data_IF_438230944906
#
_entry.id   IF_438230944906
#
_cell.length_a   1.000
_cell.length_b   1.000
_cell.length_c   1.000
_cell.angle_alpha   90.00
_cell.angle_beta   90.00
_cell.angle_gamma   90.00
#
_symmetry.space_group_name_H-M   'P 1'
#
loop_
_entity.id
_entity.type
_entity.pdbx_description
1 polymer ?
#
# COMPACT_ATOMS: atom_id res chain seq x y z
N UNK A 1 -6.08 -19.28 -13.17
CA UNK A 1 -5.97 -18.29 -13.01
C UNK A 1 -5.21 -17.33 -14.13
N UNK A 2 -6.13 -16.43 -14.62
CA UNK A 2 -6.11 -15.57 -15.93
C UNK A 2 -4.83 -15.19 -16.12
N UNK A 3 -3.92 -15.29 -17.39
CA UNK A 3 -2.69 -14.42 -17.59
C UNK A 3 -2.65 -12.53 -17.10
N UNK A 4 -3.62 -12.08 -17.36
CA UNK A 4 -3.78 -10.62 -17.25
C UNK A 4 -4.19 -10.48 -15.44
N UNK A 5 -4.54 -11.34 -14.74
CA UNK A 5 -4.43 -11.16 -13.17
C UNK A 5 -2.96 -11.59 -12.91
N UNK A 6 -2.93 -12.56 -13.46
CA UNK A 6 -1.32 -12.93 -12.90
C UNK A 6 -0.55 -11.94 -13.14
N UNK A 7 -0.33 -10.85 -14.17
CA UNK A 7 0.69 -10.27 -14.08
C UNK A 7 0.08 -8.92 -13.31
N UNK A 8 -1.02 -8.67 -13.27
CA UNK A 8 -1.57 -7.15 -12.49
C UNK A 8 -1.23 -7.70 -10.77
N UNK A 9 -1.25 -9.22 -10.69
CA UNK A 9 -0.81 -9.27 -9.34
C UNK A 9 0.65 -9.16 -8.79
N UNK A 10 1.34 -9.19 -9.80
CA UNK A 10 2.97 -8.90 -9.69
C UNK A 10 3.17 -7.25 -10.22
N UNK A 11 2.81 -6.86 -11.28
CA UNK A 11 3.04 -5.24 -11.03
C UNK A 11 3.09 -4.63 -9.40
N UNK A 12 2.84 -4.45 -8.58
CA UNK A 12 3.10 -3.58 -7.62
C UNK A 12 4.43 -4.58 -6.88
N UNK A 13 4.82 -5.10 -6.93
CA UNK A 13 5.42 -6.57 -6.11
C UNK A 13 7.24 -6.04 -7.14
N UNK A 14 7.23 -5.73 -8.31
CA UNK A 14 7.97 -5.00 -9.08
C UNK A 14 8.01 -3.83 -8.89
N UNK A 15 7.13 -2.81 -8.89
CA UNK A 15 7.77 -1.48 -8.13
C UNK A 15 8.47 -1.81 -7.07
N UNK A 16 7.97 -2.43 -5.68
CA UNK A 16 8.71 -2.21 -4.37
C UNK A 16 10.44 -3.04 -4.73
N UNK A 17 10.08 -4.23 -5.55
CA UNK A 17 11.63 -4.80 -6.26
C UNK A 17 12.48 -3.62 -6.39
N UNK A 18 12.04 -3.16 -7.84
CA UNK A 18 12.49 -2.22 -8.49
C UNK A 18 12.89 -0.62 -8.02
N UNK A 19 11.97 -0.73 -6.66
CA UNK A 19 12.69 0.73 -5.67
C UNK A 19 13.75 0.57 -4.89
N UNK A 20 13.61 -1.19 -4.61
CA UNK A 20 14.78 -1.43 -3.74
C UNK A 20 16.14 -1.58 -4.46
N UNK A 21 16.19 -2.30 -5.59
CA UNK A 21 17.22 -2.08 -6.21
C UNK A 21 18.00 -0.87 -6.98
N UNK A 22 17.36 0.34 -6.43
CA UNK A 22 17.99 1.56 -6.09
C UNK A 22 19.62 1.45 -5.32
N UNK A 23 19.61 0.69 -4.50
CA UNK A 23 20.52 0.39 -3.57
C UNK A 23 21.92 0.14 -4.32
N UNK A 24 21.71 -0.49 -5.27
CA UNK A 24 23.25 -0.47 -6.07
C UNK A 24 23.90 0.40 -6.86
N UNK A 25 22.64 1.22 -7.07
CA UNK A 25 23.15 2.28 -7.77
C UNK A 25 23.32 3.68 -6.96
N UNK A 26 22.84 4.17 -5.46
CA UNK A 26 23.04 4.73 -4.50
C UNK A 26 24.04 4.62 -4.24
N UNK A 27 25.15 5.57 -3.54
CA UNK A 27 26.25 5.43 -2.92
C UNK A 27 26.14 6.40 -1.87
N UNK A 28 24.96 6.95 -1.41
CA UNK A 28 24.44 7.92 0.43
C UNK A 28 23.36 7.68 0.13
N UNK A 29 23.19 7.46 1.40
CA UNK A 29 21.37 7.82 1.61
C UNK A 29 21.12 8.95 0.90
N UNK A 30 19.44 8.56 1.21
CA UNK A 30 18.32 9.24 0.50
C UNK A 30 18.49 10.63 1.30
N UNK A 31 18.63 11.76 0.78
CA UNK A 31 18.54 13.28 0.99
C UNK A 31 16.96 13.47 1.97
N UNK A 32 16.56 13.79 2.91
CA UNK A 32 15.75 14.15 3.44
C UNK A 32 14.38 14.71 2.79
N UNK A 33 14.84 15.61 1.57
CA UNK A 33 14.26 16.46 0.51
C UNK A 33 13.52 15.16 0.20
N UNK A 34 14.55 14.72 -0.94
CA UNK A 34 14.30 13.31 -1.46
C UNK A 34 13.03 12.24 -0.83
N UNK A 35 13.20 12.06 0.94
CA UNK A 35 12.44 11.01 1.18
C UNK A 35 11.19 11.92 1.02
N UNK A 36 10.69 12.92 1.59
CA UNK A 36 9.90 13.38 1.66
C UNK A 36 8.74 13.55 0.47
N UNK A 37 9.89 13.83 -0.48
CA UNK A 37 9.04 14.07 -1.82
C UNK A 37 8.31 12.88 -2.03
N UNK A 38 9.04 11.56 -2.04
CA UNK A 38 8.89 9.92 -2.40
C UNK A 38 7.68 9.67 -1.56
N UNK A 39 7.37 10.01 0.06
CA UNK A 39 6.89 9.78 1.05
C UNK A 39 5.31 10.65 0.95
N UNK A 40 4.96 11.76 0.51
CA UNK A 40 4.40 12.66 0.10
C UNK A 40 3.40 12.10 -1.29
N UNK A 41 4.28 11.82 -2.31
CA UNK A 41 4.09 11.79 -3.47
C UNK A 41 3.28 9.83 -3.48
N UNK A 42 3.59 8.89 -2.81
CA UNK A 42 2.79 7.76 -2.42
C UNK A 42 1.90 7.44 -1.39
N UNK A 43 1.89 8.56 -0.60
CA UNK A 43 0.30 9.05 0.67
C UNK A 43 -0.68 9.98 -0.40
N UNK A 44 -0.12 10.52 -1.31
CA UNK A 44 -1.42 10.81 -2.71
C UNK A 44 -1.56 10.05 -3.34
N UNK A 45 -0.92 9.21 -3.83
CA UNK A 45 -1.38 7.93 -5.10
C UNK A 45 -2.05 6.93 -3.70
N UNK A 46 -2.15 6.47 -2.68
CA UNK A 46 -2.58 5.82 -1.41
C UNK A 46 -3.66 6.50 -1.70
N UNK A 47 -3.80 7.84 -0.93
CA UNK A 47 -5.24 8.26 -0.91
C UNK A 47 -6.45 8.49 -1.91
N UNK A 48 -5.80 8.50 -3.06
CA UNK A 48 -6.26 8.54 -4.45
C UNK A 48 -6.89 7.22 -4.77
N UNK A 49 -6.15 5.73 -4.71
CA UNK A 49 -6.34 4.64 -4.98
C UNK A 49 -7.75 4.25 -3.97
N UNK A 50 -7.68 4.09 -2.90
CA UNK A 50 -8.61 4.40 -1.61
C UNK A 50 -9.60 4.92 -1.80
N UNK A 51 -10.05 6.33 -2.25
CA UNK A 51 -10.80 6.76 -2.92
C UNK A 51 -11.71 6.42 -4.29
N UNK A 52 -10.86 6.26 -5.53
CA UNK A 52 -11.41 5.67 -6.09
C UNK A 52 -11.93 4.39 -6.96
N UNK A 53 -10.60 3.94 -6.79
CA UNK A 53 -10.42 2.35 -6.80
C UNK A 53 -11.27 1.30 -5.85
N UNK A 54 -11.27 1.80 -4.93
CA UNK A 54 -12.45 0.94 -3.47
C UNK A 54 -13.03 1.74 -3.09
N UNK A 55 -13.05 2.80 -2.29
CA UNK A 55 -15.04 3.20 -1.81
C UNK A 55 -15.94 3.70 -3.11
N UNK A 56 -15.26 3.93 -3.86
CA UNK A 56 -16.52 4.53 -4.64
C UNK A 56 -17.21 3.43 -5.09
N UNK A 57 -16.03 2.61 -5.66
CA UNK A 57 -16.84 0.57 -5.98
C UNK A 57 -17.95 0.05 -5.05
N UNK A 58 -17.10 0.71 -3.92
CA UNK A 58 -17.94 -0.26 -2.50
C UNK A 58 -19.39 0.57 -2.42
N UNK A 59 -19.71 1.61 -2.70
CA UNK A 59 -20.91 2.28 -2.88
C UNK A 59 -21.47 1.89 -3.45
N UNK A 60 -21.32 2.05 -5.19
CA UNK A 60 -21.89 1.85 -6.05
C UNK A 60 -22.37 0.29 -6.02
N UNK A 61 -21.76 -0.49 -5.77
CA UNK A 61 -22.16 -1.85 -5.51
C UNK A 61 -23.24 -1.93 -4.38
N UNK A 62 -23.79 -1.31 -3.33
CA UNK A 62 -24.47 -1.26 -2.11
C UNK A 62 -25.70 -0.11 -2.94
N UNK A 63 -25.71 0.37 -3.90
CA UNK A 63 -26.69 1.59 -4.23
C UNK A 63 -27.76 0.51 -3.69
N UNK A 64 -28.29 -0.53 -4.41
CA UNK A 64 -29.48 -0.99 -3.97
C UNK A 64 -29.94 -1.26 -2.62
N UNK A 65 -29.45 -0.89 -1.56
CA UNK A 65 -29.94 -0.25 -0.28
C UNK A 65 -30.28 0.55 0.34
N UNK A 66 -29.92 1.66 -0.68
CA UNK A 66 -31.04 3.07 -0.67
C UNK A 66 -30.24 3.79 0.43
N UNK A 67 -30.90 4.21 1.40
CA UNK A 67 -29.99 5.09 2.28
C UNK A 67 -29.38 4.55 3.34
N UNK A 68 -29.22 3.35 2.78
CA UNK A 68 -28.23 2.41 3.84
C UNK A 68 -27.12 1.80 3.15
N UNK A 69 -26.83 2.48 1.63
CA UNK A 69 -26.07 1.92 0.79
C UNK A 69 -24.46 2.55 1.77
N UNK A 70 -24.32 3.21 2.24
CA UNK A 70 -23.20 3.90 3.08
C UNK A 70 -22.37 2.50 4.22
N UNK A 71 -23.47 1.74 4.47
CA UNK A 71 -23.21 1.02 5.20
C UNK A 71 -22.29 -0.21 5.08
N UNK A 72 -22.10 -1.11 4.13
CA UNK A 72 -20.99 -1.85 3.71
C UNK A 72 -19.55 -1.15 3.89
N UNK A 73 -19.85 0.24 2.78
CA UNK A 73 -18.46 0.74 3.32
C UNK A 73 -17.72 1.28 4.21
N UNK A 74 -18.66 1.45 5.57
CA UNK A 74 -18.27 2.30 6.57
C UNK A 74 -18.08 1.22 7.52
N UNK A 75 -18.15 0.25 7.53
CA UNK A 75 -18.52 -1.16 8.21
C UNK A 75 -16.78 -1.72 7.93
N UNK A 76 -16.87 -1.65 6.43
CA UNK A 76 -15.25 -2.13 6.07
C UNK A 76 -14.05 -1.29 5.87
N UNK A 77 -14.49 -0.39 5.93
CA UNK A 77 -13.25 1.23 6.48
C UNK A 77 -12.77 1.18 8.03
N UNK A 78 -13.72 0.81 8.89
CA UNK A 78 -13.10 0.52 10.14
C UNK A 78 -13.11 -0.45 10.59
N UNK A 79 -13.65 -1.76 9.90
CA UNK A 79 -12.88 -2.87 10.24
C UNK A 79 -11.36 -2.87 9.60
N UNK A 80 -10.85 -2.82 8.53
CA UNK A 80 -9.67 -2.17 7.82
C UNK A 80 -8.42 -2.04 8.86
N UNK A 81 -9.22 -0.55 9.27
CA UNK A 81 -8.38 0.51 9.95
C UNK A 81 -8.15 -0.21 11.46
N UNK A 82 -8.97 -0.98 11.89
CA UNK A 82 -8.73 -1.64 13.07
C UNK A 82 -7.91 -2.63 13.23
N UNK A 83 -8.12 -3.40 12.17
CA UNK A 83 -7.40 -5.08 11.67
C UNK A 83 -5.91 -3.89 11.74
N UNK A 84 -5.25 -3.03 10.58
CA UNK A 84 -3.78 -2.51 10.86
C UNK A 84 -3.28 -2.27 12.29
N UNK A 85 -4.24 -1.36 12.97
CA UNK A 85 -4.05 -1.02 14.00
C UNK A 85 -3.71 -2.27 15.40
N UNK A 86 -4.55 -3.67 15.35
CA UNK A 86 -4.26 -4.84 15.81
C UNK A 86 -3.07 -4.95 15.74
N UNK A 87 -2.58 -4.97 13.95
CA UNK A 87 -1.18 -5.67 13.28
C UNK A 87 -0.08 -4.90 14.50
N UNK A 88 -0.12 -3.39 14.38
CA UNK A 88 0.56 -2.73 14.74
C UNK A 88 0.83 -3.22 16.63
N UNK A 89 -0.14 -3.45 16.87
CA UNK A 89 -0.12 -3.65 18.24
C UNK A 89 0.40 -5.43 18.63
N UNK A 90 0.90 -6.01 17.73
CA UNK A 90 0.95 -7.84 17.59
C UNK A 90 2.29 -7.79 17.35
N UNK A 91 2.75 -7.06 16.52
CA UNK A 91 4.27 -6.73 15.82
C UNK A 91 5.70 -6.51 16.02
N UNK A 92 5.99 -6.40 16.74
CA UNK A 92 7.28 -5.82 16.80
C UNK A 92 7.91 -4.78 15.85
N UNK A 93 7.94 -4.02 15.57
CA UNK A 93 8.33 -3.04 13.96
C UNK A 93 8.71 -1.43 14.56
N UNK A 94 9.32 -0.91 13.86
CA UNK A 94 10.39 0.48 13.73
C UNK A 94 10.14 0.94 12.93
N UNK A 95 9.66 2.17 13.28
CA UNK A 95 9.86 3.04 12.16
C UNK A 95 11.27 3.91 11.66
N UNK A 96 11.43 4.32 10.91
CA UNK A 96 12.45 5.08 10.27
C UNK A 96 12.96 6.41 11.20
N UNK A 97 12.23 6.86 11.61
CA UNK A 97 12.06 8.40 12.10
C UNK A 97 12.18 8.11 13.74
N UNK A 98 11.72 6.98 14.36
CA UNK A 98 11.60 6.87 16.17
C UNK A 98 12.86 5.58 16.06
N UNK A 99 13.65 5.99 17.58
CA UNK A 99 14.33 5.11 18.04
C UNK A 99 13.76 4.36 18.94
N UNK A 100 12.19 4.27 18.91
CA UNK A 100 11.09 3.46 19.83
C UNK A 100 10.41 2.62 18.86
N UNK A 101 11.24 1.34 19.49
CA UNK A 101 10.47 -0.13 18.43
C UNK A 101 8.71 -0.10 18.94
N UNK A 102 7.76 -0.02 18.21
CA UNK A 102 6.29 -0.56 18.47
C UNK A 102 6.00 -1.81 18.56
N UNK A 103 4.68 -2.60 19.45
CA UNK A 103 4.58 -3.34 19.20
C UNK A 103 5.05 -4.30 20.57
N UNK A 104 4.93 -5.81 20.43
CA UNK A 104 5.57 -6.71 21.80
C UNK A 104 7.16 -6.09 21.78
N UNK A 105 8.07 -6.40 23.17
CA UNK A 105 9.14 -5.99 23.40
C UNK A 105 9.83 -6.96 23.02
N UNK A 106 10.95 -6.86 21.49
CA UNK A 106 11.71 -7.83 20.88
C UNK A 106 13.04 -7.47 20.96
N UNK A 107 13.83 -8.59 20.94
CA UNK A 107 15.12 -8.82 20.81
C UNK A 107 15.25 -9.06 19.18
N UNK A 108 15.11 -8.65 18.62
CA UNK A 108 14.57 -8.35 16.69
C UNK A 108 16.10 -7.78 16.27
N UNK A 109 16.66 -7.37 15.46
CA UNK A 109 17.68 -6.25 15.11
C UNK A 109 17.05 -5.28 14.06
N UNK A 110 17.39 -4.21 14.89
CA UNK A 110 16.81 -2.51 14.40
C UNK A 110 16.40 -2.79 12.44
N UNK A 111 17.17 -3.76 11.88
CA UNK A 111 17.20 -3.75 10.28
C UNK A 111 15.79 -4.89 10.04
N UNK A 112 15.55 -5.68 10.74
CA UNK A 112 14.07 -6.65 10.83
C UNK A 112 12.97 -5.94 11.24
N UNK A 113 13.47 -5.10 12.24
CA UNK A 113 12.18 -4.35 12.72
C UNK A 113 11.27 -3.07 11.99
N UNK A 114 12.66 -2.81 11.23
CA UNK A 114 12.42 -1.86 9.81
C UNK A 114 11.82 -2.26 8.63
N UNK A 115 12.39 -3.89 8.37
CA UNK A 115 11.81 -4.62 7.12
C UNK A 115 9.84 -5.51 7.45
N UNK A 116 9.60 -5.42 8.99
CA UNK A 116 8.57 -5.33 9.13
C UNK A 116 7.56 -4.43 9.27
N UNK A 117 8.04 -3.37 9.32
CA UNK A 117 7.08 -2.22 9.38
C UNK A 117 6.83 -1.88 7.97
N UNK A 118 7.71 -1.99 7.00
CA UNK A 118 7.03 -1.87 4.97
C UNK A 118 6.39 -3.25 5.01
N UNK A 119 6.78 -3.97 5.24
CA UNK A 119 6.07 -5.72 5.57
C UNK A 119 4.45 -5.23 6.05
N UNK A 120 4.32 -4.66 6.77
CA UNK A 120 2.88 -4.14 7.49
C UNK A 120 1.70 -3.76 6.62
N UNK A 121 2.57 -2.30 5.91
CA UNK A 121 2.36 -1.45 5.34
C UNK A 121 1.76 -2.30 3.92
N UNK A 122 2.72 -2.87 2.91
CA UNK A 122 2.50 -3.97 1.94
C UNK A 122 1.32 -4.72 2.24
N UNK A 123 1.22 -4.82 3.34
CA UNK A 123 -0.64 -6.38 3.25
C UNK A 123 -1.46 -5.88 2.66
N UNK A 124 -2.11 -4.51 3.30
CA UNK A 124 -3.52 -3.62 2.64
C UNK A 124 -2.97 -3.64 1.30
N UNK A 125 -2.07 -3.17 0.59
CA UNK A 125 -2.02 -3.08 -0.97
C UNK A 125 -2.05 -4.54 -1.51
N UNK A 126 -1.73 -5.57 -0.95
CA UNK A 126 -2.11 -6.44 -1.81
C UNK A 126 -2.86 -7.30 -1.70
N UNK A 127 -3.87 -6.72 -0.18
CA UNK A 127 -5.12 -6.96 -0.26
C UNK A 127 -5.94 -6.05 -1.57
N UNK A 128 -5.40 -4.70 -1.67
CA UNK A 128 -6.60 -4.18 -2.48
C UNK A 128 -6.30 -4.38 -3.66
N UNK A 129 -5.22 -4.57 -4.51
CA UNK A 129 -5.26 -5.77 -5.51
C UNK A 129 -5.89 -6.64 -5.93
N UNK A 130 -6.01 -7.38 -5.05
CA UNK A 130 -6.61 -8.91 -4.97
C UNK A 130 -8.10 -8.90 -5.13
N UNK A 131 -9.16 -7.57 -3.59
CA UNK A 131 -10.41 -7.28 -4.06
C UNK A 131 -10.62 -7.19 -5.54
N UNK A 132 -9.79 -6.06 -6.16
CA UNK A 132 -10.21 -5.43 -7.11
C UNK A 132 -10.33 -6.81 -8.60
N UNK A 133 -9.50 -7.44 -8.48
CA UNK A 133 -9.31 -8.43 -9.26
C UNK A 133 -10.11 -9.87 -9.14
N UNK A 134 -10.71 -9.68 -7.78
CA UNK A 134 -11.65 -11.15 -7.52
C UNK A 134 -12.64 -10.59 -7.86
N UNK A 135 -13.57 -9.03 -7.61
CA UNK A 135 -14.61 -8.23 -8.69
C UNK A 135 -14.29 -8.71 -9.94
N UNK A 136 -13.09 -8.16 -10.34
CA UNK A 136 -13.29 -8.32 -12.30
C UNK A 136 -13.42 -9.78 -12.14
N UNK A 137 -12.89 -10.57 -12.07
CA UNK A 137 -13.06 -12.05 -11.90
C UNK A 137 -14.39 -12.92 -11.83
N UNK A 138 -15.42 -12.19 -10.64
CA UNK A 138 -16.56 -12.67 -10.82
C UNK A 138 -17.88 -11.91 -11.45
N UNK A 139 -17.23 -10.83 -12.55
CA UNK A 139 -17.67 -10.07 -13.60
C UNK A 139 -18.52 -9.16 -13.04
N UNK A 140 -18.23 -8.89 -12.22
CA UNK A 140 -18.87 -7.43 -11.54
C UNK A 140 -18.78 -6.12 -12.68
N UNK A 141 -19.76 -5.21 -12.73
CA UNK A 141 -20.54 -4.47 -13.56
C UNK A 141 -19.43 -3.00 -13.50
N UNK A 142 -19.10 -3.04 -12.71
CA UNK A 142 -18.36 -1.80 -11.70
C UNK A 142 -16.97 -2.22 -11.66
N UNK A 143 -16.11 -2.93 -11.91
CA UNK A 143 -15.21 -3.44 -11.59
C UNK A 143 -14.44 -3.74 -13.23
N UNK A 144 -13.73 -2.93 -13.69
CA UNK A 144 -13.02 -3.09 -14.99
C UNK A 144 -11.74 -4.12 -15.07
N UNK A 145 -11.48 -4.44 -16.02
CA UNK A 145 -9.75 -5.15 -16.58
C UNK A 145 -8.89 -3.66 -16.31
N UNK A 146 -9.20 -3.00 -16.88
CA UNK A 146 -8.62 -1.70 -17.02
C UNK A 146 -8.59 -1.28 -15.52
N UNK A 147 -9.09 -0.54 -15.09
CA UNK A 147 -9.27 0.01 -13.50
C UNK A 147 -8.98 -1.02 -12.79
N UNK A 148 -8.44 -2.65 -12.65
CA UNK A 148 -8.06 -3.20 -11.87
C UNK A 148 -6.26 -3.33 -11.96
N UNK A 149 -5.79 -2.51 -13.40
CA UNK A 149 -4.37 -2.33 -13.79
C UNK A 149 -3.91 -1.04 -13.54
N UNK A 150 -5.04 0.17 -13.65
CA UNK A 150 -5.08 1.30 -13.16
C UNK A 150 -4.24 0.91 -11.41
N UNK A 151 -5.16 0.44 -10.66
CA UNK A 151 -4.63 0.32 -9.72
C UNK A 151 -3.29 -0.66 -9.47
N UNK A 152 -3.38 -1.36 -10.11
CA UNK A 152 -2.04 -2.20 -10.34
C UNK A 152 -0.57 -1.42 -10.28
N UNK A 153 -1.17 -0.77 -11.37
CA UNK A 153 0.26 0.24 -11.79
C UNK A 153 0.05 1.83 -10.82
N UNK A 154 -0.40 2.21 -10.22
CA UNK A 154 -0.78 3.09 -9.71
C UNK A 154 0.21 2.61 -7.85
N UNK A 155 -0.55 1.52 -7.14
CA UNK A 155 0.58 0.54 -6.46
C UNK A 155 2.14 0.48 -7.02
N UNK A 156 2.27 0.13 -7.84
CA UNK A 156 3.15 -0.15 -8.45
C UNK A 156 4.32 1.52 -8.51
N UNK A 157 3.77 2.42 -8.78
CA UNK A 157 4.27 3.72 -8.99
C UNK A 157 4.76 4.01 -7.44
N UNK A 158 3.79 3.83 -6.61
CA UNK A 158 4.13 4.27 -4.93
C UNK A 158 4.82 3.51 -4.43
N UNK A 159 4.92 1.85 -4.63
CA UNK A 159 5.70 1.24 -4.52
C UNK A 159 7.37 1.13 -4.63
N UNK A 160 7.21 1.71 -5.81
CA UNK A 160 8.98 2.28 -6.23
C UNK A 160 9.88 2.98 -5.35
N UNK A 161 9.24 4.69 -4.54
CA UNK A 161 9.48 5.12 -3.52
C UNK A 161 10.07 4.32 -2.50
N UNK A 162 8.94 3.13 -2.07
CA UNK A 162 9.08 2.54 -0.74
C UNK A 162 10.05 1.78 -0.46
N UNK A 163 10.13 0.94 -2.35
CA UNK A 163 11.37 -0.07 -2.16
C UNK A 163 12.78 0.85 -1.83
N UNK A 164 12.83 1.72 -2.68
CA UNK A 164 14.35 2.78 -2.32
C UNK A 164 14.51 2.95 -0.93
N UNK A 165 13.14 3.31 -0.02
CA UNK A 165 13.31 3.95 1.61
C UNK A 165 13.68 2.89 2.58
N UNK A 166 13.44 1.93 2.16
CA UNK A 166 13.69 0.72 2.43
C UNK A 166 14.79 0.14 2.77
N UNK A 167 14.98 -0.18 1.24
CA UNK A 167 16.57 -0.44 0.90
C UNK A 167 18.03 0.24 1.45
N UNK A 168 17.80 1.57 1.29
CA UNK A 168 18.65 2.56 1.34
C UNK A 168 19.18 3.18 2.68
N UNK A 169 18.33 2.93 3.82
CA UNK A 169 18.63 1.96 5.48
C UNK A 169 19.33 1.21 5.67
N UNK A 170 18.78 0.26 5.22
CA UNK A 170 19.27 -0.93 5.90
C UNK A 170 20.96 -1.52 5.20
N UNK A 171 21.10 -0.32 3.80
CA UNK A 171 22.44 0.19 3.41
C UNK A 171 23.32 0.87 4.41
N UNK A 172 22.82 2.21 4.90
CA UNK A 172 23.28 2.42 6.03
C UNK A 172 23.93 2.26 7.32
N UNK A 173 22.87 1.24 7.88
CA UNK A 173 23.07 0.38 9.44
C UNK A 173 24.08 -0.63 9.25
N UNK A 174 24.72 -0.86 7.76
CA UNK A 174 25.95 -1.46 7.45
C UNK A 174 25.71 -2.81 6.72
N UNK A 175 24.21 -2.83 6.26
CA UNK A 175 24.37 -4.32 5.82
C UNK A 175 24.76 -3.63 3.97
N UNK A 176 25.42 -5.25 3.72
CA UNK A 176 25.30 -5.48 2.12
C UNK A 176 24.72 -5.30 0.97
N UNK A 177 25.19 -4.78 0.21
CA UNK A 177 23.76 -4.12 -1.01
C UNK A 177 23.02 -4.66 -1.36
N UNK A 178 23.36 -6.26 -1.69
CA UNK A 178 22.96 -7.78 -1.94
C UNK A 178 21.55 -7.92 -0.89
N UNK A 179 22.23 -7.67 0.47
CA UNK A 179 20.92 -8.10 1.72
C UNK A 179 20.31 -7.02 2.05
N UNK A 180 20.45 -5.94 1.85
CA UNK A 180 19.95 -4.61 1.55
C UNK A 180 18.41 -5.06 0.27
N UNK A 181 19.02 -4.88 -0.74
CA UNK A 181 18.37 -5.58 -1.83
C UNK A 181 16.70 -6.55 -1.59
N UNK A 182 18.01 -7.78 -1.22
CA UNK A 182 16.79 -8.91 -0.90
C UNK A 182 15.63 -8.67 0.23
N UNK A 183 16.24 -7.46 1.54
CA UNK A 183 15.32 -7.42 2.67
C UNK A 183 14.35 -6.27 2.09
N UNK A 184 14.43 -5.29 0.99
CA UNK A 184 13.45 -4.62 0.21
C UNK A 184 12.42 -5.72 -0.55
N UNK A 185 13.04 -6.62 -1.39
CA UNK A 185 12.39 -7.33 -2.16
C UNK A 185 11.29 -7.93 -1.24
N UNK A 186 11.64 -8.94 0.12
CA UNK A 186 11.49 -9.51 0.58
C UNK A 186 9.52 -8.89 1.91
N UNK A 187 9.97 -7.60 1.74
CA UNK A 187 8.74 -6.80 2.66
C UNK A 187 7.92 -6.77 1.67
N UNK A 188 8.47 -6.53 0.01
CA UNK A 188 7.31 -6.41 -1.08
C UNK A 188 6.56 -8.05 -1.11
N UNK A 189 6.71 -9.01 -0.84
CA UNK A 189 6.53 -10.07 -0.83
C UNK A 189 5.40 -10.55 -0.62
N UNK A 190 5.12 -9.77 0.34
CA UNK A 190 3.31 -10.35 0.80
C UNK A 190 2.26 -9.70 0.41
N UNK A 191 2.72 -8.93 -0.82
CA UNK A 191 1.81 -8.37 -1.71
C UNK A 191 0.88 -9.39 -2.78
N UNK A 192 1.79 -9.71 -3.73
CA UNK A 192 1.21 -11.18 -4.43
C UNK A 192 0.64 -12.14 -3.16
N UNK A 193 1.21 -12.33 -2.24
CA UNK A 193 0.69 -13.44 -1.36
C UNK A 193 -1.09 -12.91 -0.95
N UNK A 194 -0.99 -11.79 -0.35
CA UNK A 194 -2.43 -11.11 0.01
C UNK A 194 -3.01 -11.03 -0.84
N UNK A 195 -3.03 -10.22 -2.63
CA UNK A 195 -3.25 -10.52 -3.35
C UNK A 195 -4.06 -12.04 -4.17
N UNK A 196 -3.30 -12.88 -3.94
CA UNK A 196 -3.79 -14.31 -3.95
C UNK A 196 -4.70 -14.84 -2.96
N UNK A 197 -4.66 -14.75 -1.55
CA UNK A 197 -5.23 -15.16 -0.45
C UNK A 197 -6.67 -14.00 -0.62
N UNK A 198 -6.64 -13.23 -0.77
CA UNK A 198 -7.96 -12.22 -1.18
C UNK A 198 -8.85 -12.54 -2.24
N UNK A 199 -8.03 -12.91 -3.12
CA UNK A 199 -9.11 -13.58 -4.10
C UNK A 199 -9.51 -14.89 -4.09
N UNK A 200 -8.89 -15.54 -3.29
CA UNK A 200 -9.42 -17.23 -2.87
C UNK A 200 -10.39 -16.44 -2.11
N UNK A 201 -10.53 -15.88 -1.13
CA UNK A 201 -11.79 -15.48 -0.11
C UNK A 201 -13.02 -14.60 -0.54
N UNK A 202 -12.49 -13.96 -1.59
CA UNK A 202 -13.89 -13.18 -2.00
C UNK A 202 -14.55 -13.97 -2.75
N UNK A 203 -13.78 -15.21 -3.73
CA UNK A 203 -14.39 -16.08 -4.62
C UNK A 203 -15.26 -16.66 -3.83
N UNK A 204 -15.01 -16.83 -2.46
CA UNK A 204 -16.58 -17.87 -1.82
C UNK A 204 -17.41 -17.18 -1.15
N UNK A 205 -17.32 -15.22 -1.14
CA UNK A 205 -18.45 -14.58 -0.14
C UNK A 205 -17.81 -13.33 -1.60
N UNK A 206 -18.95 -13.39 -2.55
CA UNK A 206 -19.34 -12.60 -3.43
C UNK A 206 -20.20 -11.26 -2.78
N UNK A 207 -20.90 -11.53 -1.88
CA UNK A 207 -22.04 -10.55 -1.37
C UNK A 207 -21.08 -9.59 -0.53
N UNK A 208 -19.80 -10.07 -0.05
CA UNK A 208 -18.74 -9.68 1.10
C UNK A 208 -17.98 -7.82 0.31
N UNK A 209 -18.28 -8.28 -1.01
CA UNK A 209 -17.53 -7.65 -1.67
C UNK A 209 -17.23 -5.92 -1.77
N UNK A 210 -18.60 -5.43 -1.57
CA UNK A 210 -18.57 -4.18 -0.66
C UNK A 210 -17.34 -3.78 -0.02
N UNK A 211 -17.98 -4.34 1.48
CA UNK A 211 -17.22 -4.95 2.73
C UNK A 211 -15.49 -4.80 2.44
N UNK A 212 -14.91 -6.06 1.80
CA UNK A 212 -13.68 -6.48 1.57
C UNK A 212 -12.93 -5.05 0.83
N UNK A 213 -13.48 -4.49 0.05
CA UNK A 213 -13.05 -3.16 -0.73
C UNK A 213 -13.03 -2.12 0.14
N UNK A 214 -14.00 -2.00 1.27
CA UNK A 214 -13.59 -1.09 2.37
C UNK A 214 -12.72 -1.08 3.33
N UNK A 215 -12.70 -2.61 3.24
CA UNK A 215 -11.99 -2.78 3.90
C UNK A 215 -9.99 -2.85 3.77
N UNK A 216 -10.15 -2.74 2.51
CA UNK A 216 -8.64 -2.92 1.80
C UNK A 216 -8.43 -1.10 1.84
N UNK A 217 -9.71 0.06 1.73
CA UNK A 217 -9.10 1.23 2.20
C UNK A 217 -8.93 1.84 2.84
N UNK A 218 -9.72 0.90 3.89
CA UNK A 218 -9.64 1.82 5.55
C UNK A 218 -8.56 1.29 6.05
N UNK A 219 -7.72 -0.08 5.47
CA UNK A 219 -6.22 -0.73 5.99
C UNK A 219 -5.44 0.50 5.33
N UNK A 220 -5.41 0.98 3.93
CA UNK A 220 -4.18 1.60 3.20
C UNK A 220 -4.19 3.05 3.87
N UNK A 221 -5.57 3.69 4.42
CA UNK A 221 -5.62 4.94 5.17
C UNK A 221 -5.25 4.95 6.16
N UNK A 222 -5.29 3.96 7.09
CA UNK A 222 -4.50 3.78 8.05
C UNK A 222 -2.97 3.92 8.16
N UNK A 223 -2.22 3.44 6.92
CA UNK A 223 -1.10 3.34 6.89
C UNK A 223 -1.04 4.74 6.28
N UNK A 224 -1.60 5.66 5.62
CA UNK A 224 -1.20 7.06 5.04
C UNK A 224 -1.06 8.12 6.13
N UNK A 225 -2.09 7.59 7.03
CA UNK A 225 -2.04 8.73 8.27
C UNK A 225 -1.12 8.28 9.42
N UNK A 226 -1.61 7.46 9.46
CA UNK A 226 -0.56 7.05 10.93
C UNK A 226 1.17 7.27 10.93
N UNK A 227 1.59 6.74 9.33
CA UNK A 227 2.99 6.77 8.64
C UNK A 227 3.42 7.87 7.56
N UNK A 228 2.81 7.91 6.95
CA UNK A 228 3.12 8.33 5.46
C UNK A 228 2.77 10.13 5.71
N UNK A 229 2.23 10.34 6.73
CA UNK A 229 1.59 11.87 6.68
C UNK A 229 2.63 12.13 7.81
N UNK A 230 2.60 11.63 8.77
CA UNK A 230 4.06 11.85 9.65
C UNK A 230 5.51 12.28 9.03
N UNK A 231 6.06 10.84 8.29
CA UNK A 231 6.91 11.08 7.82
C UNK A 231 7.33 12.13 6.85
N UNK A 232 6.01 12.47 5.99
CA UNK A 232 6.34 13.46 4.51
C UNK A 232 6.79 15.16 5.04
N UNK A 233 6.16 15.02 6.82
CA UNK A 233 5.89 15.92 7.60
C UNK A 233 7.19 16.60 8.36
N UNK A 234 7.62 15.41 8.12
CA UNK A 234 8.74 15.28 9.76
C UNK A 234 10.41 16.19 9.39
N UNK A 235 10.77 17.53 10.62
CA UNK A 235 11.96 17.64 10.47
C UNK A 235 11.49 19.08 10.19
N UNK A 236 12.19 19.56 9.87
CA UNK A 236 11.95 21.67 9.33
C UNK A 236 11.10 21.88 8.37
N UNK A 237 10.03 23.05 8.93
CA UNK A 237 8.72 22.90 8.19
C UNK A 237 9.50 23.47 6.66
N UNK A 238 8.44 22.33 5.70
CA UNK A 238 7.72 22.37 4.10
C UNK A 238 7.31 22.17 3.68
N UNK A 239 6.71 22.60 2.53
CA UNK A 239 5.68 22.38 1.65
C UNK A 239 5.68 21.30 1.00
N UNK A 240 7.21 20.20 0.49
CA UNK A 240 7.41 19.86 -0.38
C UNK A 240 6.53 18.63 -0.52
N UNK A 241 6.20 18.20 0.93
CA UNK A 241 5.64 16.62 1.09
C UNK A 241 4.08 16.86 0.22
N UNK A 242 3.84 18.27 1.31
CA UNK A 242 2.11 18.61 0.93
C UNK A 242 1.88 18.75 -0.84
N UNK A 243 3.22 19.29 -1.75
CA UNK A 243 3.46 19.70 -3.20
C UNK A 243 3.23 18.13 -3.64
N UNK A 244 4.22 17.21 -3.51
CA UNK A 244 4.37 15.81 -4.01
C UNK A 244 3.27 15.06 -4.16
N UNK A 245 2.59 15.46 -2.60
CA UNK A 245 1.05 14.58 -2.31
C UNK A 245 -0.02 14.69 -3.39
N UNK A 246 -0.18 16.43 -3.56
CA UNK A 246 -0.92 16.53 -4.70
C UNK A 246 -0.42 16.35 -5.79
N UNK A 247 0.24 15.91 -6.27
CA UNK A 247 1.17 15.00 -7.34
C UNK A 247 0.50 14.05 -7.68
N UNK A 248 0.70 12.85 -6.42
CA UNK A 248 0.76 11.33 -6.63
C UNK A 248 -1.01 11.36 -6.82
N UNK A 249 -1.42 12.24 -5.87
CA UNK A 249 -3.05 12.27 -5.61
C UNK A 249 -3.89 12.23 -6.76
N UNK A 250 -3.05 13.40 -7.71
CA UNK A 250 -3.58 14.07 -9.34
C UNK A 250 -3.49 12.58 -10.40
N UNK A 251 -1.88 12.19 -10.28
CA UNK A 251 -1.31 11.20 -11.39
C UNK A 251 -2.20 10.16 -10.83
N UNK A 252 -2.85 9.31 -9.66
CA UNK A 252 -3.57 7.93 -9.53
C UNK A 252 -5.16 8.54 -9.71
N UNK A 253 -5.44 9.69 -9.70
CA UNK A 253 -6.84 10.19 -9.68
C UNK A 253 -7.17 10.12 -11.45
N UNK A 254 -6.10 10.68 -12.24
CA UNK A 254 -5.99 10.21 -13.86
C UNK A 254 -6.04 9.08 -14.06
N UNK A 255 -5.09 8.18 -13.57
CA UNK A 255 -5.06 6.72 -13.95
C UNK A 255 -6.45 6.11 -14.06
N UNK A 256 -6.94 6.79 -12.90
CA UNK A 256 -8.01 5.79 -12.35
C UNK A 256 -9.52 5.97 -12.95
N UNK A 257 -9.29 7.65 -13.78
CA UNK A 257 -10.90 7.90 -14.64
C UNK A 257 -10.12 7.96 -15.99
N UNK A 258 -9.19 8.07 -16.57
CA UNK A 258 -8.76 7.32 -17.90
C UNK A 258 -8.48 6.08 -18.37
N UNK A 259 -8.63 5.34 -17.20
CA UNK A 259 -8.71 3.76 -17.50
C UNK A 259 -9.96 3.31 -17.00
N UNK A 260 -10.25 3.53 -16.13
CA UNK A 260 -11.32 2.99 -15.01
C UNK A 260 -12.33 3.16 -16.17
#
# INVERSE_FOLDING_TARGET
>A
MNLNVFYGILIPFIGTSAGAACVFFMKKDLNQWVQRCLTGFAAGVMVAASVWSLLIPALEQSEGMGKLSFVPAAVGFWAGGLFLLLLDHIIPHLHQQTDKAEGPKSHLQKTTMLILAVTLHNIPEGMAVGVVYAGYLTGNVQITLMGALALSLGIAIQNFPEGAIISMPLRSEGMGKTKAFIGGVLSGIVEPIGAVITILAAGLIVPALPYLLSFAAGAMLYVVVEELIPEMSAGEHSNIGTIFFAVGFTLMMILDVALG
#
